data_IF_931084238271
#
_entry.id   IF_931084238271
#
_cell.length_a   1.000
_cell.length_b   1.000
_cell.length_c   1.000
_cell.angle_alpha   90.00
_cell.angle_beta   90.00
_cell.angle_gamma   90.00
#
_symmetry.space_group_name_H-M   'P 1'
#
loop_
_entity.id
_entity.type
_entity.pdbx_description
1 polymer ?
#
# COMPACT_ATOMS: atom_id res chain seq x y z
N UNK A 1 -22.59 5.17 -11.30
CA UNK A 1 -22.65 4.55 -10.19
C UNK A 1 -21.22 3.86 -9.82
N UNK A 2 -20.34 3.42 -8.44
CA UNK A 2 -19.18 3.32 -8.47
C UNK A 2 -19.53 2.50 -7.34
N UNK A 3 -18.04 1.86 -7.02
CA UNK A 3 -17.48 1.03 -5.78
C UNK A 3 -16.37 1.28 -5.32
N UNK A 4 -16.10 1.00 -4.13
CA UNK A 4 -14.88 1.41 -3.52
C UNK A 4 -14.36 -0.04 -3.26
N UNK A 5 -12.90 -0.44 -3.88
CA UNK A 5 -12.09 -1.99 -3.00
C UNK A 5 -11.45 -1.41 -1.99
N UNK A 6 -11.16 -2.43 -1.04
CA UNK A 6 -10.49 -2.55 -0.02
C UNK A 6 -8.31 -2.33 -0.68
N UNK A 7 -7.44 -2.32 -0.11
CA UNK A 7 -6.68 -2.42 -0.57
C UNK A 7 -6.06 -3.71 -1.66
N UNK A 8 -5.65 -3.40 -2.89
CA UNK A 8 -5.30 -4.79 -3.96
C UNK A 8 -4.06 -4.99 -3.74
N UNK A 9 -3.00 -4.25 -3.24
CA UNK A 9 -1.79 -4.32 -3.06
C UNK A 9 -1.10 -5.76 -2.38
N UNK A 10 -0.39 -6.27 -2.07
CA UNK A 10 0.43 -7.25 -1.27
C UNK A 10 0.36 -6.60 -0.37
N UNK A 11 0.05 -7.31 1.08
CA UNK A 11 0.15 -6.73 2.02
C UNK A 11 0.53 -7.40 3.15
N UNK A 12 0.70 -7.20 4.44
CA UNK A 12 0.93 -8.41 5.78
C UNK A 12 0.35 -9.38 5.98
N UNK A 13 0.76 -10.58 6.12
CA UNK A 13 -0.06 -11.50 6.84
C UNK A 13 0.19 -11.36 8.39
N UNK A 14 -1.24 -11.23 8.96
CA UNK A 14 -1.44 -11.14 10.30
C UNK A 14 -1.82 -12.01 11.11
N UNK A 15 -1.47 -12.65 12.44
CA UNK A 15 -2.20 -14.00 13.17
C UNK A 15 -3.28 -13.32 13.08
N UNK A 16 -4.51 -14.58 13.11
CA UNK A 16 -6.16 -14.75 12.86
C UNK A 16 -6.68 -13.33 11.60
N UNK A 17 -5.63 -12.85 10.96
CA UNK A 17 -6.21 -11.85 9.42
C UNK A 17 -7.13 -11.33 9.30
N UNK A 18 -6.58 -10.37 10.69
CA UNK A 18 -7.65 -9.56 10.83
C UNK A 18 -7.83 -8.46 9.60
N UNK A 19 -9.12 -7.48 9.59
CA UNK A 19 -9.37 -6.64 8.39
C UNK A 19 -7.94 -5.90 8.15
N UNK A 20 -7.17 -5.13 9.10
CA UNK A 20 -6.72 -4.02 9.33
C UNK A 20 -4.75 -4.54 8.71
N UNK A 21 -4.96 -6.19 8.36
CA UNK A 21 -3.88 -6.01 7.67
C UNK A 21 -3.26 -5.65 6.17
N UNK A 22 -4.55 -5.41 5.63
CA UNK A 22 -4.27 -5.11 3.95
C UNK A 22 -3.89 -3.18 4.20
N UNK A 23 -4.44 -2.23 5.34
CA UNK A 23 -3.16 -1.14 5.46
C UNK A 23 -1.89 -1.20 5.59
N UNK A 24 -1.28 -2.38 5.72
CA UNK A 24 0.27 -2.95 5.82
C UNK A 24 0.79 -3.43 4.69
N UNK A 25 0.98 -2.29 4.10
CA UNK A 25 1.63 -2.94 2.65
C UNK A 25 3.21 -3.56 3.05
N UNK A 26 3.07 -4.52 1.67
CA UNK A 26 4.39 -5.32 1.74
C UNK A 26 5.02 -5.03 0.37
N UNK A 27 4.61 -4.64 -0.62
CA UNK A 27 4.84 -4.74 -2.01
C UNK A 27 3.63 -3.83 -2.80
N UNK A 28 3.99 -3.51 -4.29
CA UNK A 28 2.85 -3.35 -5.03
C UNK A 28 2.29 -4.26 -5.95
N UNK A 29 2.64 -5.40 -5.54
CA UNK A 29 2.17 -7.14 -6.64
C UNK A 29 0.33 -6.64 -6.41
N UNK A 30 0.13 -7.26 -7.30
CA UNK A 30 -1.74 -7.46 -6.80
C UNK A 30 -2.01 -8.93 -6.92
N UNK A 31 -1.78 -8.94 -5.68
CA UNK A 31 -1.86 -10.13 -4.92
C UNK A 31 -2.58 -10.10 -3.55
N UNK A 32 -3.89 -10.44 -3.32
CA UNK A 32 -4.03 -9.94 -1.64
C UNK A 32 -5.21 -11.32 -1.41
N UNK A 33 -6.03 -11.06 -0.83
CA UNK A 33 -7.34 -12.15 -0.13
C UNK A 33 -8.02 -12.16 -1.14
N UNK A 34 -8.59 -10.66 -1.15
CA UNK A 34 -9.08 -10.71 -2.85
C UNK A 34 -9.62 -11.48 -4.18
N UNK A 35 -7.79 -11.65 -4.23
CA UNK A 35 -7.88 -12.34 -5.08
C UNK A 35 -6.37 -11.39 -5.99
N UNK A 36 -6.01 -12.54 -7.31
CA UNK A 36 -4.91 -11.60 -8.08
C UNK A 36 -5.09 -10.55 -8.65
N UNK A 37 -3.90 -9.99 -9.75
CA UNK A 37 -4.19 -8.97 -10.88
C UNK A 37 -5.26 -9.36 -11.58
N UNK A 38 -5.24 -10.95 -12.38
CA UNK A 38 -5.89 -11.38 -13.35
C UNK A 38 -7.61 -11.36 -12.80
N UNK A 39 -7.66 -11.40 -11.57
CA UNK A 39 -9.10 -11.17 -10.87
C UNK A 39 -9.40 -9.64 -10.76
N UNK A 40 -8.84 -9.25 -10.71
CA UNK A 40 -8.96 -7.71 -10.69
C UNK A 40 -9.30 -6.95 -11.96
N UNK A 41 -8.66 -7.44 -13.02
CA UNK A 41 -8.91 -6.94 -14.01
C UNK A 41 -10.14 -6.82 -15.23
N UNK A 42 -10.55 -8.36 -14.34
CA UNK A 42 -11.76 -9.03 -14.72
C UNK A 42 -12.81 -8.21 -14.02
N UNK A 43 -12.78 -7.91 -12.94
CA UNK A 43 -13.79 -7.84 -12.01
C UNK A 43 -13.89 -6.20 -12.33
N UNK A 44 -13.14 -5.47 -12.94
CA UNK A 44 -13.08 -4.10 -13.18
C UNK A 44 -13.44 -3.92 -14.72
N UNK A 45 -13.19 -4.74 -15.87
CA UNK A 45 -13.79 -4.72 -16.52
C UNK A 45 -15.18 -4.79 -17.19
N UNK A 46 -15.59 -5.87 -15.99
CA UNK A 46 -16.82 -6.06 -16.39
C UNK A 46 -17.84 -5.00 -15.49
N UNK A 47 -17.40 -4.42 -14.53
CA UNK A 47 -17.66 -3.83 -13.55
C UNK A 47 -18.27 -2.38 -15.10
N UNK A 48 -16.36 -2.01 -15.57
CA UNK A 48 -17.03 -0.44 -16.67
C UNK A 48 -17.97 -0.81 -17.70
N UNK A 49 -17.93 -1.64 -18.32
CA UNK A 49 -19.01 -2.43 -18.90
C UNK A 49 -20.30 -2.13 -18.84
N UNK A 50 -20.63 -2.25 -17.46
CA UNK A 50 -22.04 -1.75 -17.05
C UNK A 50 -21.89 -0.34 -16.43
N UNK A 51 -21.26 0.19 -16.67
CA UNK A 51 -21.17 1.78 -16.30
C UNK A 51 -21.15 2.04 -14.71
N UNK A 52 -20.41 0.87 -14.05
CA UNK A 52 -19.83 1.01 -12.59
C UNK A 52 -18.59 1.11 -12.57
N UNK A 53 -18.30 2.40 -11.88
CA UNK A 53 -16.71 2.81 -11.96
C UNK A 53 -16.00 2.25 -10.18
N UNK A 54 -14.83 1.47 -10.62
CA UNK A 54 -14.12 1.07 -9.51
C UNK A 54 -12.94 2.07 -9.02
N UNK A 55 -13.16 2.69 -7.32
CA UNK A 55 -12.43 3.73 -7.05
C UNK A 55 -11.21 2.62 -5.88
N UNK A 56 -10.13 2.91 -6.06
CA UNK A 56 -9.06 1.67 -5.01
C UNK A 56 -8.79 2.29 -3.96
N UNK A 57 -8.88 1.56 -2.46
CA UNK A 57 -8.37 2.38 -1.57
C UNK A 57 -6.27 1.83 -1.73
N UNK A 58 -6.15 3.22 -1.67
CA UNK A 58 -4.71 3.20 -1.96
C UNK A 58 -3.81 3.24 -0.83
N UNK A 59 -2.74 2.54 0.00
CA UNK A 59 -2.08 2.98 1.18
C UNK A 59 -0.36 3.45 0.67
N UNK A 60 -0.06 4.15 0.36
CA UNK A 60 1.77 4.74 -0.17
C UNK A 60 2.08 5.70 0.98
N UNK A 61 1.65 6.16 2.20
CA UNK A 61 1.95 7.01 3.02
C UNK A 61 3.10 5.88 3.58
N UNK A 62 2.78 4.86 4.17
CA UNK A 62 3.78 3.64 5.07
C UNK A 62 3.78 2.05 4.46
N UNK A 63 4.62 1.33 5.26
CA UNK A 63 4.75 0.13 4.76
C UNK A 63 4.42 -0.73 6.19
N UNK A 64 4.57 -1.85 6.01
CA UNK A 64 3.82 -2.83 7.46
C UNK A 64 4.99 -2.37 9.05
N UNK A 65 4.45 -2.37 9.74
CA UNK A 65 4.97 -2.38 11.06
C UNK A 65 5.50 -3.67 11.45
N UNK A 66 6.64 -3.99 12.70
CA UNK A 66 7.27 -4.60 13.19
C UNK A 66 6.21 -5.93 13.10
N UNK A 67 6.97 -7.29 12.78
CA UNK A 67 6.05 -8.54 12.58
C UNK A 67 5.23 -8.69 11.43
N UNK A 68 4.89 -7.52 10.44
CA UNK A 68 5.05 -7.99 8.83
C UNK A 68 6.07 -8.21 8.16
N UNK A 69 6.77 -9.64 8.19
CA UNK A 69 7.81 -9.81 7.44
C UNK A 69 7.45 -10.67 5.98
N UNK A 70 6.26 -11.26 5.83
CA UNK A 70 6.20 -11.96 4.62
C UNK A 70 4.39 -10.98 4.37
N UNK A 71 4.12 -11.04 2.97
CA UNK A 71 3.30 -10.49 2.06
C UNK A 71 2.84 -11.96 1.86
N UNK A 72 1.10 -11.07 1.22
CA UNK A 72 0.30 -12.07 0.63
C UNK A 72 0.78 -12.85 -0.76
N UNK A 73 1.27 -12.53 -1.11
CA UNK A 73 2.13 -12.66 -2.49
C UNK A 73 3.59 -13.60 -2.34
N UNK A 74 3.66 -13.58 -1.14
CA UNK A 74 4.83 -14.67 -0.42
C UNK A 74 6.32 -13.49 -0.50
N UNK A 75 6.11 -12.09 -0.95
CA UNK A 75 7.38 -11.21 -0.57
C UNK A 75 7.47 -11.33 0.78
N UNK A 76 9.07 -11.18 1.16
CA UNK A 76 9.33 -11.06 2.59
C UNK A 76 9.49 -9.61 2.82
N UNK A 77 9.96 -8.89 4.11
CA UNK A 77 10.36 -7.79 4.36
C UNK A 77 11.27 -7.89 5.78
N UNK A 78 11.49 -6.86 6.29
CA UNK A 78 12.11 -6.87 7.41
C UNK A 78 11.84 -4.78 7.71
N UNK A 79 10.59 -5.24 8.47
CA UNK A 79 9.93 -3.67 8.77
C UNK A 79 11.06 -2.60 9.87
N UNK A 80 11.78 -3.77 10.67
CA UNK A 80 12.71 -3.11 11.66
C UNK A 80 13.97 -2.42 11.15
N UNK A 81 14.28 -2.79 10.20
CA UNK A 81 15.22 -2.33 9.16
C UNK A 81 14.87 -1.72 7.92
N UNK A 82 13.48 -1.23 7.49
CA UNK A 82 13.13 -0.87 7.03
C UNK A 82 13.84 -1.64 5.59
N UNK A 83 13.67 -2.19 5.10
CA UNK A 83 13.58 -3.03 4.31
C UNK A 83 12.54 -3.60 3.18
N UNK A 84 12.03 -3.50 2.22
CA UNK A 84 10.93 -3.69 1.41
C UNK A 84 11.38 -4.96 -0.38
N UNK A 85 12.55 -5.65 -0.34
CA UNK A 85 12.83 -5.93 -1.55
C UNK A 85 12.27 -6.11 -2.73
N UNK A 86 10.66 -6.42 -2.59
CA UNK A 86 9.30 -6.65 -3.37
C UNK A 86 9.19 -4.68 -4.26
N UNK A 87 9.91 -3.96 -3.49
CA UNK A 87 9.58 -2.58 -4.10
C UNK A 87 10.77 -1.98 -4.69
N UNK A 88 11.83 -2.48 -4.61
CA UNK A 88 13.11 -2.63 -3.46
C UNK A 88 13.00 -1.16 -2.69
N UNK A 89 12.32 -1.10 -1.82
CA UNK A 89 12.77 -0.46 -0.85
C UNK A 89 13.75 -0.20 0.64
N UNK A 90 14.72 0.55 0.67
CA UNK A 90 15.66 0.27 1.75
C UNK A 90 15.34 1.41 3.11
N UNK A 91 16.01 1.30 4.01
CA UNK A 91 15.74 2.31 4.89
C UNK A 91 16.51 4.30 4.49
N UNK A 92 16.68 4.26 2.64
CA UNK A 92 16.77 5.05 2.79
C UNK A 92 15.55 6.21 1.63
N UNK A 93 14.76 5.64 1.73
CA UNK A 93 13.27 5.38 1.24
C UNK A 93 12.41 5.91 2.05
N UNK A 94 12.48 6.06 3.48
CA UNK A 94 11.93 6.54 4.66
C UNK A 94 12.03 7.82 5.55
N UNK A 95 11.33 8.52 6.32
CA UNK A 95 11.58 9.31 7.34
C UNK A 95 11.85 8.71 8.12
N UNK A 96 12.93 9.57 8.72
CA UNK A 96 13.65 9.37 10.19
C UNK A 96 12.50 8.84 11.01
N UNK A 97 12.83 7.78 12.09
CA UNK A 97 12.29 6.74 13.09
C UNK A 97 11.50 7.92 14.01
N UNK A 98 10.37 8.48 14.10
CA UNK A 98 9.74 9.01 15.07
C UNK A 98 7.86 8.23 15.47
N UNK A 99 7.29 9.07 16.23
CA UNK A 99 6.21 8.75 16.44
C UNK A 99 5.29 9.95 16.39
N UNK A 100 4.13 9.80 15.70
CA UNK A 100 2.96 10.58 16.02
C UNK A 100 2.70 11.19 17.54
N UNK A 101 2.73 12.23 18.13
CA UNK A 101 2.49 12.22 19.26
C UNK A 101 1.38 13.30 19.81
N UNK A 102 1.74 14.57 18.76
CA UNK A 102 0.99 15.55 18.68
C UNK A 102 0.47 15.93 17.47
N UNK A 103 -1.23 15.80 17.54
CA UNK A 103 -1.63 16.16 15.92
C UNK A 103 -1.94 17.67 15.82
N UNK A 104 -1.50 18.62 16.07
CA UNK A 104 -1.05 19.87 16.67
C UNK A 104 0.34 20.33 15.54
N UNK A 105 1.04 19.23 15.73
CA UNK A 105 2.80 19.20 14.99
C UNK A 105 2.66 18.93 13.92
N UNK A 106 2.73 19.81 13.00
CA UNK A 106 2.18 19.21 11.41
C UNK A 106 3.55 18.30 10.48
N UNK A 107 4.79 18.66 11.53
CA UNK A 107 6.22 17.96 10.99
C UNK A 107 5.85 16.33 11.52
N UNK A 108 5.49 16.24 12.46
CA UNK A 108 5.26 15.14 13.40
C UNK A 108 3.89 14.56 12.66
N UNK A 109 2.92 14.80 12.33
CA UNK A 109 1.95 14.68 11.52
C UNK A 109 2.29 13.76 10.03
N UNK A 110 3.45 13.98 9.20
CA UNK A 110 3.72 14.09 7.71
C UNK A 110 5.03 13.39 8.21
N UNK A 111 5.44 12.98 9.03
CA UNK A 111 6.84 12.73 9.05
C UNK A 111 7.28 11.96 10.02
N UNK A 112 6.23 11.22 10.97
CA UNK A 112 6.44 10.20 11.87
C UNK A 112 5.73 9.15 11.26
N UNK A 113 6.01 7.96 12.11
CA UNK A 113 5.54 6.41 12.11
C UNK A 113 3.92 6.64 12.52
N UNK A 114 2.99 6.80 11.94
CA UNK A 114 1.80 6.13 12.39
C UNK A 114 1.61 4.97 13.20
N UNK A 115 1.46 4.67 14.26
CA UNK A 115 1.63 3.40 15.69
C UNK A 115 2.83 2.50 14.83
N UNK A 116 3.70 3.69 14.47
CA UNK A 116 4.74 2.12 14.19
C UNK A 116 5.14 1.30 12.89
N UNK A 117 4.00 1.85 12.00
CA UNK A 117 3.89 1.92 10.12
C UNK A 117 5.82 2.68 9.67
N UNK A 118 6.09 2.10 8.94
CA UNK A 118 6.89 2.64 8.51
C UNK A 118 7.20 3.52 7.39
N UNK A 119 7.34 5.01 7.55
CA UNK A 119 6.50 6.27 6.97
C UNK A 119 7.16 6.29 5.90
N UNK A 120 7.25 6.49 4.81
CA UNK A 120 7.47 6.46 3.52
C UNK A 120 8.17 7.94 3.12
N UNK A 121 9.23 8.57 2.93
CA UNK A 121 9.64 9.92 2.45
C UNK A 121 9.20 10.31 1.03
N UNK A 122 7.80 10.42 0.64
CA UNK A 122 7.47 10.98 -0.62
C UNK A 122 8.16 12.25 -1.21
N UNK A 123 9.06 13.21 -0.39
CA UNK A 123 9.98 14.22 -0.62
C UNK A 123 11.56 13.58 -1.63
N UNK A 124 11.63 11.91 -1.78
CA UNK A 124 12.29 10.97 -2.32
C UNK A 124 11.42 10.61 -3.83
N UNK A 125 12.14 11.74 -4.98
CA UNK A 125 11.69 11.11 -6.44
C UNK A 125 11.83 9.60 -6.34
N UNK A 126 12.60 8.62 -5.67
CA UNK A 126 12.09 7.58 -6.00
C UNK A 126 10.85 6.83 -5.64
N UNK A 127 10.70 7.52 -4.24
CA UNK A 127 9.67 6.68 -3.45
C UNK A 127 8.22 6.94 -4.79
N UNK A 128 8.51 8.37 -5.04
CA UNK A 128 7.27 9.38 -5.77
C UNK A 128 7.54 8.34 -7.23
N UNK A 129 8.29 7.39 -7.84
CA UNK A 129 8.62 7.02 -9.19
C UNK A 129 7.51 5.61 -8.47
N UNK A 130 8.12 5.46 -7.75
CA UNK A 130 7.40 3.79 -7.59
C UNK A 130 5.95 3.73 -7.03
N UNK A 131 5.64 4.79 -6.30
CA UNK A 131 4.13 5.21 -6.18
C UNK A 131 2.98 5.19 -7.46
N UNK A 132 3.97 6.21 -8.30
CA UNK A 132 3.29 6.52 -9.87
C UNK A 132 3.07 5.14 -10.39
N UNK A 133 4.13 4.61 -10.40
CA UNK A 133 4.40 3.46 -11.15
C UNK A 133 3.17 2.45 -11.22
N UNK A 134 2.58 2.31 -9.64
CA UNK A 134 1.60 1.63 -8.94
C UNK A 134 0.21 1.92 -9.23
N UNK A 135 0.65 3.72 -8.83
CA UNK A 135 -1.19 3.96 -9.41
C UNK A 135 -1.53 3.89 -11.09
N UNK A 136 -0.39 4.14 -12.03
CA UNK A 136 -0.62 3.99 -13.46
C UNK A 136 -0.88 3.11 -13.81
N UNK A 137 -0.33 1.65 -13.17
CA UNK A 137 -0.91 0.22 -13.31
C UNK A 137 -2.14 0.20 -13.20
N UNK A 138 -2.45 0.63 -12.03
CA UNK A 138 -4.06 0.40 -11.51
C UNK A 138 -5.34 1.09 -12.63
N UNK A 139 -4.64 2.37 -13.20
CA UNK A 139 -5.56 3.32 -14.22
C UNK A 139 -5.86 2.29 -15.70
N UNK A 140 -4.16 2.17 -15.70
CA UNK A 140 -4.02 0.32 -16.97
C UNK A 140 -5.00 -0.39 -16.92
N UNK A 141 -5.15 -1.07 -16.04
CA UNK A 141 -6.09 -2.13 -15.56
C UNK A 141 -8.13 -1.53 -15.51
N UNK A 142 -7.87 -0.10 -15.78
CA UNK A 142 -9.17 0.48 -15.94
C UNK A 142 -9.81 1.00 -14.75
N UNK A 143 -9.36 1.36 -13.18
CA UNK A 143 -9.51 2.35 -12.05
C UNK A 143 -9.93 3.36 -12.38
N UNK A 144 -11.05 4.11 -12.18
CA UNK A 144 -11.68 5.28 -12.14
C UNK A 144 -10.65 6.61 -11.40
N UNK A 145 -10.66 5.92 -10.22
CA UNK A 145 -9.76 6.91 -9.06
C UNK A 145 -9.25 6.01 -7.85
N UNK A 146 -8.64 6.98 -7.15
CA UNK A 146 -8.40 6.61 -5.48
C UNK A 146 -8.95 7.19 -4.52
N UNK A 147 -8.33 5.79 -3.15
CA UNK A 147 -9.27 6.39 -1.73
C UNK A 147 -8.29 6.45 -1.07
#
# INVERSE_FOLDING_TARGET
AGLQVSPVNENAVKDNRPWWERYQPISYKLTTRSGNEQQLASMVSRCNNLGVRTYVEVVFNHMSADGGTYGTARSTASPSSKSYPAVPYSSLDFNPTCAISDYNEANQVRNCELVGLRDLNQGNSYVQDKIVEFLDHLIDLGVAGFR
#
